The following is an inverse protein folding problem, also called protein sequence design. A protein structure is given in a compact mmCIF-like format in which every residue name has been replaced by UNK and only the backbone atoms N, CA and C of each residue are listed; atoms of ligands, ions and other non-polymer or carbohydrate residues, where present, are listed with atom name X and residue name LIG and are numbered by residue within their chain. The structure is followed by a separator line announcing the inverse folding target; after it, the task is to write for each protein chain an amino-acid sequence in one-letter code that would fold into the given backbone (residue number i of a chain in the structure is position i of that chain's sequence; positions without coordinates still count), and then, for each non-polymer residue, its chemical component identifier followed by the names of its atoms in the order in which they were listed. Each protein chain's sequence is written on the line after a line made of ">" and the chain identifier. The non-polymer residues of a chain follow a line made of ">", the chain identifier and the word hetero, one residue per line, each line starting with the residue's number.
data_IF_813169389162
#
_entry.id   IF_813169389162
#
_cell.length_a   1.000
_cell.length_b   1.000
_cell.length_c   1.000
_cell.angle_alpha   90.00
_cell.angle_beta   90.00
_cell.angle_gamma   90.00
#
_symmetry.space_group_name_H-M   'P 1'
#
loop_
_entity.id
_entity.type
_entity.pdbx_description
1 polymer ?
#
# COMPACT_ATOMS: atom_id res chain seq x y z
N UNK A 1 -28.64 -10.08 40.68
CA UNK A 1 -29.27 -9.82 39.39
C UNK A 1 -30.52 -10.27 39.92
N UNK A 2 -31.52 -8.81 38.98
CA UNK A 2 -32.37 -9.45 39.01
C UNK A 2 -33.10 -10.60 38.11
N UNK A 3 -33.95 -11.33 38.85
CA UNK A 3 -34.44 -12.52 38.12
C UNK A 3 -35.00 -11.76 36.41
N UNK A 4 -35.86 -10.99 36.16
CA UNK A 4 -36.22 -10.40 35.29
C UNK A 4 -35.07 -10.19 34.28
N UNK A 5 -34.27 -9.61 34.76
CA UNK A 5 -33.18 -9.04 33.70
C UNK A 5 -32.29 -10.12 33.08
N UNK A 6 -32.21 -10.97 34.38
CA UNK A 6 -31.67 -12.39 33.66
C UNK A 6 -32.37 -13.21 32.90
N UNK A 7 -33.72 -13.46 32.71
CA UNK A 7 -34.23 -13.95 31.53
C UNK A 7 -34.87 -12.66 30.71
N UNK A 8 -35.57 -11.97 30.30
CA UNK A 8 -35.63 -10.89 29.54
C UNK A 8 -34.77 -10.00 28.70
N UNK A 9 -33.47 -9.96 29.22
CA UNK A 9 -32.39 -8.77 28.97
C UNK A 9 -32.79 -7.60 29.59
N UNK A 10 -32.20 -6.81 29.38
CA UNK A 10 -32.01 -5.56 30.01
C UNK A 10 -30.70 -4.23 28.82
N UNK A 11 -31.46 -2.91 28.95
CA UNK A 11 -30.88 -2.17 27.92
C UNK A 11 -30.07 -1.38 28.74
N UNK A 12 -28.47 -0.87 28.63
CA UNK A 12 -28.17 0.10 29.42
C UNK A 12 -28.55 1.64 29.07
N UNK A 13 -28.85 2.63 28.95
CA UNK A 13 -28.73 3.30 28.69
C UNK A 13 -27.70 4.52 29.53
N UNK A 14 -26.50 5.40 28.55
CA UNK A 14 -25.38 6.07 29.36
C UNK A 14 -24.58 5.25 30.11
N UNK A 15 -24.34 3.96 29.88
CA UNK A 15 -23.24 2.87 30.51
C UNK A 15 -22.51 1.83 29.17
N UNK A 16 -21.55 1.94 29.12
CA UNK A 16 -20.71 2.11 29.88
C UNK A 16 -19.90 3.34 29.26
N UNK A 17 -19.60 4.45 29.42
CA UNK A 17 -19.06 5.88 29.13
C UNK A 17 -17.30 5.74 29.21
N UNK A 18 -16.76 5.00 29.67
CA UNK A 18 -15.75 5.49 29.60
C UNK A 18 -15.04 4.04 29.45
N UNK A 19 -13.26 3.66 29.14
CA UNK A 19 -13.05 2.59 28.95
C UNK A 19 -12.72 1.64 30.30
N UNK A 20 -12.47 2.47 31.85
CA UNK A 20 -12.46 1.61 32.96
C UNK A 20 -13.89 0.83 33.57
N UNK A 21 -14.67 1.24 32.61
CA UNK A 21 -16.23 0.88 33.11
C UNK A 21 -16.01 -0.10 31.98
N UNK A 22 -16.25 -0.26 31.23
CA UNK A 22 -15.75 -1.06 30.28
C UNK A 22 -14.76 -2.43 30.22
N UNK A 23 -14.01 -2.08 31.01
CA UNK A 23 -13.25 -3.25 31.87
C UNK A 23 -13.92 -4.03 33.01
N UNK A 24 -14.49 -3.14 33.76
CA UNK A 24 -15.13 -3.39 35.49
C UNK A 24 -15.98 -4.23 34.69
N UNK A 25 -17.22 -4.16 33.27
CA UNK A 25 -17.93 -5.13 32.78
C UNK A 25 -17.57 -6.27 32.78
N UNK A 26 -16.77 -6.28 31.74
CA UNK A 26 -15.86 -7.63 30.98
C UNK A 26 -15.48 -8.39 32.29
N UNK A 27 -14.69 -7.69 33.55
CA UNK A 27 -14.62 -8.72 34.42
C UNK A 27 -15.63 -9.43 35.34
N UNK A 28 -16.67 -8.31 35.18
CA UNK A 28 -18.21 -9.18 35.52
C UNK A 28 -18.71 -10.08 34.54
N UNK A 29 -18.28 -10.24 33.57
CA UNK A 29 -19.30 -10.98 32.24
C UNK A 29 -20.39 -10.52 31.88
N UNK A 30 -20.63 -8.95 32.05
CA UNK A 30 -21.52 -8.54 31.87
C UNK A 30 -21.50 -7.74 30.12
N UNK A 31 -21.84 -8.54 29.48
CA UNK A 31 -21.65 -8.03 27.83
C UNK A 31 -22.45 -8.21 27.50
N UNK A 32 -22.90 -6.87 26.77
CA UNK A 32 -23.80 -5.68 25.64
C UNK A 32 -23.29 -6.89 24.46
N UNK A 33 -25.40 -7.95 24.01
CA UNK A 33 -25.08 -8.60 22.98
C UNK A 33 -25.23 -7.22 21.75
N UNK A 34 -25.78 -5.86 21.59
CA UNK A 34 -25.15 -5.11 20.72
C UNK A 34 -25.10 -3.74 21.76
N UNK A 35 -24.60 -2.96 20.64
CA UNK A 35 -23.90 -1.90 21.45
C UNK A 35 -24.63 -0.91 20.16
N UNK A 36 -25.24 0.23 20.53
CA UNK A 36 -25.55 1.22 19.46
C UNK A 36 -25.38 2.35 19.45
N UNK A 37 -24.31 2.74 18.56
CA UNK A 37 -24.00 4.61 18.78
C UNK A 37 -24.71 5.25 18.18
N UNK A 38 -25.40 6.43 18.64
CA UNK A 38 -26.17 7.10 17.73
C UNK A 38 -25.47 8.56 17.30
N UNK A 39 -24.33 8.68 16.21
CA UNK A 39 -23.63 9.72 15.71
C UNK A 39 -24.14 10.81 15.06
N UNK A 40 -23.53 12.01 15.80
CA UNK A 40 -24.54 13.05 15.57
C UNK A 40 -23.54 14.03 15.67
N UNK A 41 -23.14 15.55 14.70
CA UNK A 41 -22.29 16.62 15.09
C UNK A 41 -22.28 17.07 15.76
N UNK A 42 -21.46 18.09 16.37
CA UNK A 42 -21.15 18.89 17.73
C UNK A 42 -22.36 20.14 17.70
N UNK A 43 -22.41 20.91 16.67
CA UNK A 43 -23.21 21.86 16.23
C UNK A 43 -24.88 21.62 16.42
N UNK A 44 -25.09 20.01 15.83
CA UNK A 44 -26.16 19.88 15.91
C UNK A 44 -26.72 19.52 17.96
N UNK A 45 -25.61 18.57 18.03
CA UNK A 45 -25.84 18.20 19.56
C UNK A 45 -26.38 19.19 20.40
N UNK A 46 -25.39 20.33 20.15
CA UNK A 46 -25.48 21.75 21.11
C UNK A 46 -26.88 22.40 20.54
N UNK A 47 -27.49 22.42 19.21
CA UNK A 47 -28.67 23.05 18.90
C UNK A 47 -29.96 22.43 19.43
N UNK A 48 -29.81 20.81 19.23
CA UNK A 48 -30.50 19.85 20.34
C UNK A 48 -30.31 20.36 21.20
N UNK A 49 -29.34 20.23 22.18
CA UNK A 49 -29.57 20.35 23.67
C UNK A 49 -30.33 21.43 24.44
N UNK A 50 -30.11 22.98 22.99
CA UNK A 50 -30.67 24.02 23.79
C UNK A 50 -31.96 24.19 23.60
N UNK A 51 -32.63 23.57 22.68
CA UNK A 51 -34.11 23.52 22.37
C UNK A 51 -34.63 22.68 23.24
N UNK A 52 -34.21 21.59 23.47
CA UNK A 52 -34.54 20.52 24.67
C UNK A 52 -34.54 21.52 26.18
N UNK A 53 -33.61 22.41 26.61
CA UNK A 53 -33.18 23.19 27.89
C UNK A 53 -34.91 24.09 27.53
N UNK A 54 -35.40 24.60 26.67
CA UNK A 54 -36.53 25.24 26.89
C UNK A 54 -38.17 24.49 26.90
N UNK A 55 -37.94 23.33 26.98
CA UNK A 55 -39.27 22.84 27.85
C UNK A 55 -39.49 22.57 28.74
N UNK A 56 -40.84 22.65 29.22
CA UNK A 56 -41.20 23.34 30.64
C UNK A 56 -41.45 21.56 31.66
N UNK A 57 -41.50 20.43 30.94
CA UNK A 57 -41.54 19.09 31.76
C UNK A 57 -40.62 18.53 31.52
N UNK A 58 -39.47 18.64 32.73
CA UNK A 58 -37.77 17.78 32.70
C UNK A 58 -38.54 16.58 33.82
N UNK A 59 -38.36 15.45 33.79
CA UNK A 59 -38.41 14.26 34.95
C UNK A 59 -37.33 14.72 35.41
N UNK A 60 -36.18 15.64 35.18
CA UNK A 60 -34.99 15.74 36.53
C UNK A 60 -34.48 17.22 36.15
N UNK A 61 -34.20 17.79 36.79
CA UNK A 61 -33.05 19.31 36.83
C UNK A 61 -31.60 18.78 36.13
N UNK A 62 -31.14 19.48 35.09
CA UNK A 62 -30.02 18.96 34.60
C UNK A 62 -29.39 20.22 34.17
N UNK A 63 -27.80 20.42 34.49
CA UNK A 63 -27.05 21.17 34.15
C UNK A 63 -27.00 21.23 32.61
N UNK A 64 -27.65 21.77 31.87
CA UNK A 64 -27.63 21.87 30.38
C UNK A 64 -27.13 23.32 29.52
N UNK A 65 -26.61 24.47 30.36
CA UNK A 65 -25.71 25.05 30.28
C UNK A 65 -24.96 25.29 28.42
N UNK A 66 -24.81 26.03 27.80
CA UNK A 66 -24.05 25.51 26.19
C UNK A 66 -22.24 25.37 26.75
N UNK A 67 -21.94 25.61 27.58
CA UNK A 67 -20.34 25.74 28.28
C UNK A 67 -20.79 23.57 28.48
N UNK A 68 -21.48 23.96 29.13
CA UNK A 68 -21.28 22.63 30.42
C UNK A 68 -21.55 21.59 29.30
N UNK A 69 -23.12 20.89 28.01
CA UNK A 69 -23.19 20.53 27.15
C UNK A 69 -21.89 20.00 26.41
N UNK A 70 -20.83 21.38 26.17
CA UNK A 70 -19.64 21.89 24.82
C UNK A 70 -18.73 20.64 25.84
N UNK A 71 -18.61 20.62 26.73
CA UNK A 71 -17.62 20.21 28.00
C UNK A 71 -18.19 19.09 27.58
N UNK A 72 -18.66 18.14 28.17
CA UNK A 72 -19.72 16.98 27.99
C UNK A 72 -19.59 16.24 26.59
N UNK A 73 -20.07 16.85 25.76
CA UNK A 73 -19.41 16.13 24.34
C UNK A 73 -18.09 16.34 24.23
N UNK A 74 -17.05 17.09 24.42
CA UNK A 74 -15.42 16.74 24.40
C UNK A 74 -15.12 15.76 24.97
N UNK A 75 -15.40 15.68 26.31
CA UNK A 75 -15.46 14.09 27.20
C UNK A 75 -15.91 13.18 26.43
N UNK A 76 -17.35 12.82 26.12
CA UNK A 76 -17.76 11.62 25.56
C UNK A 76 -16.68 11.65 24.05
N UNK A 77 -16.28 12.27 23.24
CA UNK A 77 -16.15 12.26 22.15
C UNK A 77 -14.30 11.52 22.29
N UNK A 78 -13.60 12.11 23.12
CA UNK A 78 -12.39 11.88 23.79
C UNK A 78 -12.29 9.79 24.20
N UNK A 79 -13.53 9.66 24.72
CA UNK A 79 -13.50 8.33 25.78
C UNK A 79 -14.20 7.59 24.59
N UNK A 80 -14.98 7.73 24.18
CA UNK A 80 -15.93 6.90 23.29
C UNK A 80 -14.91 6.01 21.64
N UNK A 81 -14.47 7.16 21.91
CA UNK A 81 -13.24 6.16 20.83
C UNK A 81 -12.45 4.80 21.19
N UNK A 82 -11.98 5.02 22.66
CA UNK A 82 -11.47 3.91 23.64
C UNK A 82 -12.16 2.68 23.67
N UNK A 83 -13.67 3.70 24.16
CA UNK A 83 -14.70 1.98 24.21
C UNK A 83 -15.02 1.23 23.30
N UNK A 84 -15.74 2.08 21.98
CA UNK A 84 -15.50 1.74 20.56
C UNK A 84 -14.38 0.13 20.34
N UNK A 85 -12.92 1.00 20.52
CA UNK A 85 -12.01 0.22 19.95
C UNK A 85 -11.99 -1.01 21.09
N UNK A 86 -12.37 -1.10 21.99
CA UNK A 86 -12.69 -1.82 23.22
C UNK A 86 -13.47 -2.86 22.84
N UNK A 87 -14.89 -3.15 22.36
CA UNK A 87 -15.98 -3.31 21.94
C UNK A 87 -16.05 -3.79 20.99
N UNK A 88 -15.59 -3.14 19.64
CA UNK A 88 -15.44 -3.65 18.54
C UNK A 88 -14.34 -5.15 18.05
N UNK A 89 -13.18 -4.89 19.05
CA UNK A 89 -11.94 -5.91 18.92
C UNK A 89 -12.37 -7.14 19.71
N UNK A 90 -13.14 -7.08 21.14
CA UNK A 90 -13.17 -7.70 21.94
C UNK A 90 -14.95 -8.82 21.35
N UNK A 91 -15.70 -7.85 21.00
CA UNK A 91 -16.80 -8.74 20.99
C UNK A 91 -17.67 -8.62 19.57
N UNK A 92 -17.07 -7.82 18.46
CA UNK A 92 -17.46 -7.34 17.14
C UNK A 92 -19.05 -7.07 17.31
N UNK A 93 -19.43 -6.26 18.27
CA UNK A 93 -20.95 -6.01 18.28
C UNK A 93 -21.19 -4.36 18.42
N UNK A 94 -20.84 -3.52 17.80
CA UNK A 94 -20.39 -2.11 18.02
C UNK A 94 -21.61 -1.97 16.80
N UNK A 95 -22.62 -0.96 16.61
CA UNK A 95 -23.58 -0.86 15.38
C UNK A 95 -23.03 1.42 15.30
N UNK A 96 -22.91 1.70 14.66
CA UNK A 96 -22.86 2.80 14.43
C UNK A 96 -24.24 3.48 13.56
N UNK A 97 -25.21 4.70 13.90
CA UNK A 97 -26.26 4.64 13.26
C UNK A 97 -25.93 6.50 12.98
N UNK A 98 -26.48 6.87 11.91
CA UNK A 98 -26.45 7.91 11.81
C UNK A 98 -28.08 8.78 12.61
N UNK A 99 -27.65 9.69 13.32
CA UNK A 99 -28.86 10.17 14.61
C UNK A 99 -29.17 11.86 13.35
N UNK A 100 -28.99 12.11 12.13
CA UNK A 100 -30.28 13.12 11.33
C UNK A 100 -31.14 12.73 10.77
N UNK A 101 -30.90 11.33 10.64
CA UNK A 101 -32.12 10.49 10.35
C UNK A 101 -33.38 10.15 10.93
N UNK A 102 -34.46 10.07 10.87
CA UNK A 102 -35.98 10.31 11.33
C UNK A 102 -36.06 9.25 12.33
N UNK A 103 -36.45 9.17 13.15
CA UNK A 103 -36.77 8.13 14.44
C UNK A 103 -37.18 6.96 14.15
N UNK A 104 -38.32 7.06 13.11
CA UNK A 104 -38.63 5.34 12.55
C UNK A 104 -37.24 4.86 11.93
N UNK A 105 -36.52 5.35 11.08
CA UNK A 105 -35.60 5.23 10.50
C UNK A 105 -34.69 4.27 11.72
N UNK A 106 -34.16 5.14 12.93
CA UNK A 106 -33.26 4.43 13.77
C UNK A 106 -33.92 3.13 13.91
N UNK A 107 -35.26 3.47 15.03
CA UNK A 107 -35.79 2.36 15.67
C UNK A 107 -36.56 1.31 14.62
N UNK A 108 -36.07 1.52 13.11
CA UNK A 108 -36.46 0.08 12.40
C UNK A 108 -35.09 -0.20 12.43
N UNK A 109 -33.85 -0.03 12.34
CA UNK A 109 -32.52 -0.32 11.67
C UNK A 109 -32.24 -1.05 13.04
N UNK A 110 -32.22 -0.98 14.61
CA UNK A 110 -32.42 -0.85 15.55
C UNK A 110 -32.94 -2.65 15.94
N UNK A 111 -34.43 -2.30 15.57
CA UNK A 111 -34.81 -3.45 15.54
C UNK A 111 -34.67 -4.90 14.42
N UNK A 112 -34.22 -4.36 13.71
CA UNK A 112 -33.66 -5.53 12.73
C UNK A 112 -32.37 -5.61 13.29
N UNK A 113 -31.33 -5.06 13.73
CA UNK A 113 -30.45 -6.00 14.17
C UNK A 113 -30.33 -6.56 15.60
N UNK A 114 -31.08 -6.43 16.41
CA UNK A 114 -31.93 -6.79 17.32
C UNK A 114 -32.66 -8.25 17.17
N UNK A 115 -32.96 -8.13 15.99
CA UNK A 115 -34.08 -9.40 15.58
C UNK A 115 -32.87 -10.59 14.54
N UNK A 116 -31.95 -9.72 13.78
CA UNK A 116 -30.83 -10.93 13.59
C UNK A 116 -29.96 -11.44 14.50
N UNK A 117 -29.75 -10.64 15.67
CA UNK A 117 -28.91 -11.33 16.84
C UNK A 117 -29.77 -11.95 17.43
N UNK A 118 -30.73 -11.71 17.57
CA UNK A 118 -31.94 -12.69 18.49
C UNK A 118 -32.49 -14.30 18.15
N UNK A 119 -32.15 -14.00 16.13
CA UNK A 119 -32.39 -15.19 15.59
C UNK A 119 -31.14 -15.91 15.78
N UNK A 120 -29.77 -15.54 15.32
CA UNK A 120 -28.71 -16.16 15.71
C UNK A 120 -28.38 -16.36 17.45
N UNK A 121 -29.23 -16.51 18.21
CA UNK A 121 -29.00 -16.84 19.46
C UNK A 121 -30.06 -17.99 19.69
N UNK A 122 -31.00 -17.71 19.48
CA UNK A 122 -32.03 -19.17 18.97
C UNK A 122 -31.55 -19.68 18.39
N UNK A 123 -31.09 -19.83 16.91
CA UNK A 123 -30.79 -20.86 16.05
C UNK A 123 -29.39 -21.72 16.84
N UNK A 124 -28.52 -20.61 17.57
CA UNK A 124 -27.59 -21.30 18.16
C UNK A 124 -27.77 -22.71 19.50
N UNK A 125 -29.17 -21.89 20.24
CA UNK A 125 -29.61 -22.49 21.46
C UNK A 125 -30.33 -23.95 21.20
N UNK A 126 -30.80 -23.39 20.18
CA UNK A 126 -31.63 -24.98 19.44
C UNK A 126 -30.83 -26.25 18.69
N UNK A 127 -29.27 -25.66 17.92
CA UNK A 127 -28.59 -26.42 17.63
C UNK A 127 -27.90 -27.20 18.66
N UNK A 128 -27.48 -26.39 19.59
CA UNK A 128 -26.85 -27.11 20.56
C UNK A 128 -27.13 -28.30 21.75
N UNK A 129 -28.68 -27.60 21.56
CA UNK A 129 -29.63 -28.90 22.07
C UNK A 129 -29.73 -30.07 21.50
N UNK A 130 -29.69 -29.73 20.07
CA UNK A 130 -29.97 -30.91 19.18
C UNK A 130 -28.25 -31.70 19.02
N UNK A 131 -27.41 -30.83 19.47
CA UNK A 131 -26.16 -31.79 18.96
C UNK A 131 -25.40 -31.38 18.17
N UNK A 132 -26.15 -30.19 17.05
CA UNK A 132 -25.97 -29.83 15.50
C UNK A 132 -24.71 -29.24 15.33
N UNK A 133 -24.55 -28.43 14.33
CA UNK A 133 -23.48 -27.55 14.35
C UNK A 133 -23.78 -26.13 14.59
N UNK A 134 -23.64 -24.89 15.03
CA UNK A 134 -24.28 -23.97 14.81
C UNK A 134 -23.67 -22.61 14.37
N UNK A 135 -23.65 -21.57 13.61
CA UNK A 135 -23.22 -20.11 13.20
C UNK A 135 -23.24 -19.35 14.87
N UNK A 136 -21.56 -19.15 14.83
CA UNK A 136 -21.29 -18.46 16.02
C UNK A 136 -21.39 -16.87 15.84
N UNK A 137 -21.67 -16.58 14.87
CA UNK A 137 -21.76 -15.00 14.39
C UNK A 137 -22.64 -13.94 15.30
N UNK A 138 -22.32 -12.76 15.68
CA UNK A 138 -22.62 -12.23 16.48
C UNK A 138 -22.98 -12.65 18.18
N UNK A 139 -22.51 -13.70 18.36
CA UNK A 139 -22.42 -14.09 19.85
C UNK A 139 -21.47 -13.22 21.03
N UNK A 140 -20.90 -12.47 20.23
CA UNK A 140 -19.95 -11.82 21.23
C UNK A 140 -18.76 -12.83 22.08
N UNK A 141 -18.47 -13.51 20.78
CA UNK A 141 -17.39 -14.21 21.58
C UNK A 141 -16.02 -13.93 21.30
N UNK A 142 -14.79 -13.60 22.48
CA UNK A 142 -13.43 -12.87 22.76
C UNK A 142 -13.02 -13.98 21.74
N UNK A 143 -11.63 -13.18 21.13
CA UNK A 143 -10.59 -13.54 20.34
C UNK A 143 -9.92 -14.51 21.55
N UNK A 144 -9.78 -14.53 22.65
CA UNK A 144 -9.07 -15.21 23.35
C UNK A 144 -10.01 -16.40 24.13
N UNK A 145 -11.12 -16.45 23.91
CA UNK A 145 -11.88 -17.22 24.28
C UNK A 145 -12.13 -18.78 22.55
N UNK A 146 -12.08 -17.68 21.61
CA UNK A 146 -12.36 -18.15 20.09
C UNK A 146 -10.66 -19.14 20.44
N UNK A 147 -9.31 -18.66 20.35
CA UNK A 147 -8.38 -19.35 20.77
C UNK A 147 -7.67 -20.65 21.67
N UNK A 148 -8.74 -20.22 22.79
CA UNK A 148 -8.73 -21.49 23.87
C UNK A 148 -9.71 -22.66 22.90
N UNK A 149 -10.46 -22.40 22.11
CA UNK A 149 -11.60 -23.46 21.89
C UNK A 149 -11.58 -23.97 20.40
N UNK A 150 -10.30 -23.65 19.21
CA UNK A 150 -10.16 -23.99 18.50
C UNK A 150 -10.24 -25.07 18.21
N UNK A 151 -11.04 -25.65 17.32
CA UNK A 151 -10.53 -27.03 16.59
C UNK A 151 -9.79 -27.84 16.21
N UNK A 152 -9.80 -29.10 16.01
CA UNK A 152 -7.96 -29.22 15.34
C UNK A 152 -7.70 -28.92 14.04
N UNK A 153 -8.41 -28.30 13.48
CA UNK A 153 -7.84 -27.30 12.10
C UNK A 153 -7.46 -25.95 12.32
N UNK A 154 -7.46 -25.87 13.25
CA UNK A 154 -7.00 -24.08 13.95
C UNK A 154 -7.70 -22.92 13.32
N UNK A 155 -7.15 -22.32 12.83
CA UNK A 155 -7.63 -21.09 11.86
C UNK A 155 -7.80 -21.82 10.52
N UNK A 156 -7.84 -23.06 9.97
CA UNK A 156 -7.89 -23.56 8.92
C UNK A 156 -9.37 -23.65 8.48
N UNK A 157 -9.79 -23.79 7.19
CA UNK A 157 -10.79 -24.20 6.69
C UNK A 157 -11.50 -25.98 6.86
N UNK A 158 -11.73 -26.61 7.40
CA UNK A 158 -12.38 -27.91 7.64
C UNK A 158 -12.77 -28.83 6.24
N UNK A 159 -13.53 -28.03 5.97
CA UNK A 159 -14.57 -28.07 4.72
C UNK A 159 -13.60 -28.36 3.26
N UNK A 160 -12.57 -26.93 3.48
CA UNK A 160 -11.70 -27.01 2.19
C UNK A 160 -10.89 -28.35 2.45
N UNK A 161 -10.08 -28.35 3.32
CA UNK A 161 -9.53 -29.62 3.07
C UNK A 161 -9.88 -30.90 3.41
N UNK A 162 -11.64 -31.21 3.40
CA UNK A 162 -11.99 -32.58 3.68
C UNK A 162 -12.11 -32.67 1.94
N UNK A 163 -12.52 -31.65 0.81
CA UNK A 163 -13.52 -31.89 -0.14
C UNK A 163 -12.43 -31.84 -1.18
N UNK A 164 -11.18 -30.48 -1.00
CA UNK A 164 -10.26 -30.42 -2.21
C UNK A 164 -8.75 -30.57 -1.65
N UNK A 165 -8.73 -30.91 -0.30
CA UNK A 165 -7.29 -31.19 0.03
C UNK A 165 -6.67 -29.65 0.06
N UNK A 166 -6.90 -28.59 0.23
CA UNK A 166 -6.83 -27.03 0.41
C UNK A 166 -6.67 -26.48 1.69
N UNK A 167 -5.39 -26.03 1.86
CA UNK A 167 -4.93 -25.69 2.74
C UNK A 167 -5.61 -23.98 2.74
N UNK A 168 -6.71 -23.73 3.27
CA UNK A 168 -7.26 -22.32 3.49
C UNK A 168 -7.01 -21.61 4.81
N UNK A 169 -6.19 -20.55 5.03
CA UNK A 169 -5.86 -20.37 6.13
C UNK A 169 -6.91 -18.79 6.20
N UNK A 170 -8.05 -18.69 7.40
CA UNK A 170 -9.05 -18.02 7.75
C UNK A 170 -8.45 -16.98 8.98
N UNK A 171 -6.87 -16.83 9.31
CA UNK A 171 -6.57 -16.14 10.41
C UNK A 171 -6.60 -14.39 10.21
N UNK A 172 -6.76 -14.10 8.54
CA UNK A 172 -6.80 -12.59 8.18
C UNK A 172 -8.35 -11.90 8.43
N UNK A 173 -9.07 -13.07 8.12
CA UNK A 173 -10.65 -12.73 9.19
C UNK A 173 -10.81 -12.51 10.01
N UNK A 174 -10.90 -11.77 10.70
CA UNK A 174 -11.07 -10.93 12.30
C UNK A 174 -12.74 -11.62 12.41
N UNK A 175 -13.60 -10.98 11.21
CA UNK A 175 -14.70 -11.66 11.34
C UNK A 175 -15.27 -12.65 11.64
N UNK A 176 -16.50 -13.23 12.49
CA UNK A 176 -16.69 -14.94 13.06
C UNK A 176 -17.86 -14.96 12.14
N UNK A 177 -18.14 -14.04 11.31
CA UNK A 177 -19.63 -14.45 9.84
C UNK A 177 -19.53 -15.65 9.83
N UNK A 178 -18.38 -16.12 9.09
CA UNK A 178 -18.17 -17.88 9.00
C UNK A 178 -17.91 -18.78 10.05
N UNK A 179 -17.75 -18.44 10.94
CA UNK A 179 -17.51 -19.49 12.15
C UNK A 179 -18.94 -20.34 12.61
N UNK A 180 -18.64 -21.44 12.69
CA UNK A 180 -19.46 -22.32 13.42
C UNK A 180 -18.80 -23.00 14.94
N UNK A 181 -19.80 -23.47 16.08
CA UNK A 181 -19.57 -24.23 16.82
C UNK A 181 -20.20 -25.77 16.38
N UNK A 182 -19.21 -26.55 16.97
CA UNK A 182 -19.54 -28.16 17.24
C UNK A 182 -18.69 -28.81 17.87
N UNK A 183 -19.94 -29.92 18.73
CA UNK A 183 -19.29 -30.49 20.24
C UNK A 183 -18.28 -29.65 21.28
N UNK A 184 -18.54 -28.36 20.92
CA UNK A 184 -17.50 -27.41 21.84
C UNK A 184 -16.58 -26.93 21.57
N UNK A 185 -16.38 -27.08 19.85
CA UNK A 185 -15.24 -26.51 19.78
C UNK A 185 -15.62 -25.98 18.26
N UNK A 186 -14.79 -24.38 17.81
CA UNK A 186 -14.78 -23.73 17.29
C UNK A 186 -14.05 -24.31 15.81
N UNK A 187 -14.16 -23.56 14.77
CA UNK A 187 -14.31 -23.85 13.50
C UNK A 187 -14.28 -22.77 12.29
N UNK A 188 -13.76 -22.28 11.98
CA UNK A 188 -13.52 -20.95 10.82
C UNK A 188 -13.67 -21.75 9.58
N UNK A 189 -14.65 -20.79 8.41
CA UNK A 189 -15.01 -21.46 7.31
C UNK A 189 -14.55 -20.41 6.53
N UNK A 190 -14.21 -20.54 5.06
CA UNK A 190 -13.30 -19.72 4.00
C UNK A 190 -14.52 -18.76 3.41
N UNK A 191 -15.83 -19.08 4.02
CA UNK A 191 -16.78 -18.42 2.96
C UNK A 191 -18.46 -19.04 3.58
N UNK A 192 -19.31 -18.30 3.20
CA UNK A 192 -20.92 -19.35 3.59
C UNK A 192 -21.35 -20.19 2.70
N UNK A 193 -20.72 -20.47 1.73
CA UNK A 193 -21.08 -22.16 0.70
C UNK A 193 -20.30 -23.07 1.80
N UNK A 194 -19.27 -22.80 2.46
CA UNK A 194 -18.51 -23.87 3.35
C UNK A 194 -19.13 -23.60 4.53
N UNK A 195 -19.74 -22.96 5.09
CA UNK A 195 -20.77 -22.96 6.38
C UNK A 195 -21.73 -23.25 6.22
N UNK A 196 -22.58 -23.22 5.17
CA UNK A 196 -23.90 -23.88 5.18
C UNK A 196 -23.63 -25.70 4.68
N UNK A 197 -22.42 -26.33 4.38
CA UNK A 197 -22.31 -27.12 3.98
C UNK A 197 -21.42 -27.92 5.48
N UNK A 198 -20.96 -27.07 6.24
CA UNK A 198 -20.30 -27.29 7.38
C UNK A 198 -21.71 -27.73 8.65
N UNK A 199 -22.59 -26.41 8.70
CA UNK A 199 -24.01 -26.81 9.31
C UNK A 199 -24.77 -27.91 9.21
N UNK A 200 -24.74 -28.65 7.64
CA UNK A 200 -25.91 -29.83 7.18
C UNK A 200 -25.25 -30.83 7.85
N UNK A 201 -23.90 -31.11 7.62
CA UNK A 201 -23.27 -32.45 7.63
C UNK A 201 -21.62 -31.82 8.59
N UNK A 202 -21.60 -31.22 9.41
CA UNK A 202 -20.46 -31.38 10.50
C UNK A 202 -19.39 -32.30 10.68
N UNK A 203 -20.38 -33.58 10.97
CA UNK A 203 -19.65 -35.04 11.67
C UNK A 203 -18.77 -35.31 10.59
N UNK A 204 -19.10 -34.77 9.17
CA UNK A 204 -17.96 -35.97 8.08
C UNK A 204 -16.60 -34.55 7.91
N UNK A 205 -16.83 -33.51 8.09
CA UNK A 205 -15.86 -32.47 8.53
C UNK A 205 -15.30 -32.05 9.81
N UNK A 206 -15.18 -33.03 10.81
CA UNK A 206 -14.60 -32.97 11.88
C UNK A 206 -13.90 -34.08 11.66
N UNK A 207 -13.26 -34.22 13.02
CA UNK A 207 -12.30 -36.11 13.20
C UNK A 207 -13.37 -36.62 13.92
N UNK A 208 -13.35 -38.10 13.94
CA UNK A 208 -12.82 -39.01 13.05
C UNK A 208 -13.36 -38.99 11.56
N UNK A 209 -14.94 -38.35 11.35
CA UNK A 209 -15.23 -38.38 10.08
C UNK A 209 -14.20 -37.60 9.01
N UNK A 210 -13.67 -36.71 8.92
CA UNK A 210 -12.95 -35.88 8.08
C UNK A 210 -11.97 -36.55 8.00
N UNK A 211 -11.47 -36.89 6.05
CA UNK A 211 -10.46 -37.67 5.38
C UNK A 211 -9.29 -37.42 5.91
N UNK A 212 -9.43 -35.78 5.86
CA UNK A 212 -7.97 -35.65 6.06
C UNK A 212 -7.51 -34.78 7.54
N UNK A 213 -6.88 -35.26 8.14
CA UNK A 213 -6.42 -34.07 9.27
C UNK A 213 -5.16 -33.03 8.91
N UNK A 214 -5.23 -32.23 9.57
CA UNK A 214 -4.27 -30.64 9.43
C UNK A 214 -3.10 -31.19 9.68
N UNK A 215 -1.86 -31.10 8.58
CA UNK A 215 -0.46 -31.51 9.02
C UNK A 215 -0.21 -30.74 10.38
N UNK A 216 1.21 -31.21 10.62
CA UNK A 216 1.94 -30.56 11.78
C UNK A 216 2.04 -29.36 11.29
N UNK A 217 2.66 -28.07 12.82
CA UNK A 217 2.68 -27.24 12.39
C UNK A 217 4.24 -26.71 11.73
N UNK A 218 4.68 -27.19 11.37
CA UNK A 218 6.04 -27.02 10.23
C UNK A 218 5.83 -27.58 9.34
N UNK A 219 5.00 -28.20 8.47
CA UNK A 219 4.63 -28.88 7.22
C UNK A 219 3.54 -27.68 6.72
N UNK A 220 3.13 -26.33 8.15
CA UNK A 220 2.08 -25.79 6.92
C UNK A 220 2.75 -24.32 6.74
N UNK A 221 2.12 -24.46 5.50
CA UNK A 221 3.08 -22.83 4.60
C UNK A 221 2.54 -21.26 5.17
N UNK A 222 3.24 -20.50 5.49
CA UNK A 222 3.82 -19.37 6.13
C UNK A 222 4.26 -18.21 5.37
N UNK A 223 3.17 -17.21 5.33
CA UNK A 223 3.58 -16.33 4.83
C UNK A 223 4.75 -15.45 5.53
N UNK A 224 5.90 -14.90 4.90
CA UNK A 224 6.57 -14.12 5.22
C UNK A 224 6.38 -12.53 4.59
N UNK A 225 7.20 -11.75 5.96
CA UNK A 225 7.00 -10.16 5.17
C UNK A 225 8.74 -9.91 4.77
N UNK A 226 9.28 -8.95 3.83
CA UNK A 226 10.41 -8.52 3.36
C UNK A 226 11.83 -8.72 5.12
N UNK A 227 11.33 -8.50 5.82
CA UNK A 227 12.38 -8.12 7.34
C UNK A 227 12.44 -9.06 7.39
N UNK A 228 11.44 -10.37 7.71
CA UNK A 228 11.43 -11.35 8.21
C UNK A 228 12.56 -12.25 7.32
N UNK A 229 12.37 -12.32 6.71
CA UNK A 229 13.33 -12.66 5.06
C UNK A 229 14.81 -12.45 5.39
N UNK A 230 14.88 -11.13 5.44
CA UNK A 230 15.99 -10.58 5.83
C UNK A 230 17.03 -11.25 7.04
N UNK A 231 16.13 -11.41 8.30
CA UNK A 231 16.44 -11.56 9.13
C UNK A 231 16.76 -13.40 9.66
N UNK A 232 16.41 -13.89 8.11
CA UNK A 232 16.82 -15.62 7.89
C UNK A 232 18.29 -15.56 7.00
N UNK A 233 18.86 -14.58 6.74
CA UNK A 233 20.16 -14.57 6.37
C UNK A 233 21.13 -15.36 7.07
N UNK A 234 21.93 -16.23 7.06
CA UNK A 234 22.49 -16.74 5.35
C UNK A 234 21.74 -17.28 4.70
N UNK A 235 20.70 -17.64 4.76
CA UNK A 235 19.51 -18.60 4.15
C UNK A 235 19.47 -18.34 3.18
N UNK A 236 19.57 -19.20 2.05
CA UNK A 236 19.56 -18.95 0.57
C UNK A 236 17.96 -19.48 0.27
N UNK A 237 16.70 -18.59 -0.56
CA UNK A 237 15.63 -18.68 -0.96
C UNK A 237 15.80 -19.96 -1.98
N UNK A 238 14.57 -21.14 -1.80
CA UNK A 238 14.78 -21.71 -3.22
C UNK A 238 14.60 -21.60 -4.43
N UNK A 239 14.73 -22.07 -5.76
CA UNK A 239 14.46 -22.27 -6.79
C UNK A 239 15.12 -21.21 -7.02
N UNK A 240 16.79 -20.50 -6.47
CA UNK A 240 17.47 -18.93 -6.79
C UNK A 240 16.21 -17.80 -6.98
N UNK A 241 14.95 -17.65 -5.93
CA UNK A 241 14.35 -16.84 -6.08
C UNK A 241 13.17 -17.04 -7.35
N UNK A 242 13.58 -17.87 -8.22
CA UNK A 242 12.00 -18.34 -9.59
C UNK A 242 10.81 -18.30 -8.74
N UNK A 243 9.53 -17.94 -9.05
CA UNK A 243 8.27 -18.50 -8.69
C UNK A 243 8.07 -19.98 -9.05
N UNK A 244 7.75 -20.61 -7.87
CA UNK A 244 7.83 -22.09 -8.26
C UNK A 244 6.20 -22.14 -8.52
N UNK A 245 4.99 -21.50 -8.98
CA UNK A 245 4.02 -21.79 -9.11
C UNK A 245 4.05 -21.17 -10.18
N UNK A 246 4.81 -20.31 -11.24
CA UNK A 246 4.88 -19.69 -12.78
C UNK A 246 5.09 -20.87 -13.45
N UNK A 247 6.80 -21.41 -12.42
CA UNK A 247 7.05 -22.37 -13.41
C UNK A 247 6.19 -23.86 -13.62
N UNK A 248 5.42 -23.89 -12.44
CA UNK A 248 4.87 -25.58 -12.54
C UNK A 248 3.89 -25.10 -13.49
N UNK A 249 2.98 -24.44 -13.33
CA UNK A 249 1.72 -23.52 -14.29
C UNK A 249 2.23 -23.80 -16.00
N UNK A 250 3.48 -22.93 -15.84
CA UNK A 250 3.88 -22.93 -17.32
C UNK A 250 4.43 -23.75 -18.17
N UNK A 251 4.42 -25.34 -17.46
CA UNK A 251 4.89 -26.48 -18.15
C UNK A 251 6.38 -26.81 -17.78
N UNK A 252 6.78 -25.84 -16.84
CA UNK A 252 8.50 -26.48 -16.77
C UNK A 252 9.28 -25.22 -18.03
N UNK A 253 8.60 -24.52 -18.92
CA UNK A 253 9.31 -24.03 -19.61
C UNK A 253 10.23 -22.66 -19.42
N UNK A 254 10.94 -22.48 -19.84
CA UNK A 254 11.76 -21.17 -19.96
C UNK A 254 11.48 -19.94 -19.99
N UNK A 255 10.46 -20.08 -20.60
CA UNK A 255 9.39 -18.53 -20.36
C UNK A 255 8.83 -18.48 -19.24
N UNK A 256 8.50 -19.75 -18.43
CA UNK A 256 7.90 -18.90 -17.39
C UNK A 256 8.53 -19.05 -15.81
N UNK A 257 10.09 -19.29 -15.78
CA UNK A 257 11.19 -18.80 -15.23
C UNK A 257 10.97 -17.26 -15.05
N UNK A 258 9.65 -16.76 -14.11
CA UNK A 258 9.64 -15.32 -13.40
C UNK A 258 9.75 -15.30 -12.35
N UNK A 259 11.09 -14.00 -11.91
CA UNK A 259 11.09 -14.11 -10.52
C UNK A 259 10.18 -13.25 -9.56
N UNK A 260 10.20 -13.94 -8.53
CA UNK A 260 9.27 -13.51 -7.32
C UNK A 260 9.75 -12.15 -6.99
N UNK A 261 8.84 -11.63 -6.15
CA UNK A 261 9.34 -11.11 -5.19
C UNK A 261 9.36 -10.93 -3.77
N UNK A 262 10.03 -10.23 -3.06
CA UNK A 262 10.06 -10.46 -1.56
C UNK A 262 8.63 -10.17 -0.63
N UNK A 263 7.77 -9.26 -1.38
CA UNK A 263 6.50 -8.93 -0.43
C UNK A 263 5.94 -9.92 -0.61
N UNK A 264 5.95 -11.75 -1.36
CA UNK A 264 5.08 -12.38 -1.75
C UNK A 264 6.04 -13.66 -1.09
N UNK A 265 7.08 -13.45 -0.05
CA UNK A 265 7.78 -14.75 0.22
C UNK A 265 6.99 -15.69 0.79
N UNK A 266 7.03 -16.65 0.84
CA UNK A 266 6.30 -17.92 1.42
C UNK A 266 7.80 -18.72 2.25
N UNK A 267 7.11 -19.37 3.93
CA UNK A 267 8.35 -20.22 4.55
C UNK A 267 7.15 -21.89 4.17
N UNK A 268 7.95 -22.86 3.75
CA UNK A 268 7.44 -24.21 3.57
C UNK A 268 8.41 -25.16 3.77
N UNK A 269 8.29 -26.21 4.49
CA UNK A 269 9.09 -26.89 5.26
C UNK A 269 10.81 -26.71 5.55
N UNK A 270 10.69 -25.22 6.25
CA UNK A 270 12.44 -24.35 6.67
C UNK A 270 12.16 -23.77 5.15
N UNK A 271 12.12 -23.79 4.55
CA UNK A 271 12.79 -23.02 2.95
C UNK A 271 11.45 -22.14 2.80
N UNK A 272 12.19 -21.38 2.09
CA UNK A 272 11.83 -20.00 1.68
C UNK A 272 11.68 -19.83 0.22
N UNK A 273 10.31 -19.63 -0.38
CA UNK A 273 10.00 -19.61 -1.75
C UNK A 273 9.60 -18.09 -1.95
N UNK A 274 9.77 -17.82 -3.34
CA UNK A 274 9.69 -16.46 -3.87
C UNK A 274 8.63 -16.09 -4.83
N UNK A 275 7.37 -15.55 -4.67
CA UNK A 275 6.86 -15.44 -5.62
C UNK A 275 6.24 -14.26 -5.97
N UNK A 276 5.72 -14.27 -7.85
CA UNK A 276 5.64 -13.43 -8.45
C UNK A 276 4.40 -12.28 -7.81
N UNK A 277 3.37 -12.81 -8.23
CA UNK A 277 2.21 -12.22 -7.46
C UNK A 277 1.19 -12.73 -6.43
N UNK A 278 0.55 -11.96 -5.84
CA UNK A 278 -0.33 -12.45 -4.22
C UNK A 278 -1.08 -13.51 -5.19
N UNK A 279 -2.08 -13.36 -6.00
CA UNK A 279 -2.59 -14.74 -6.68
C UNK A 279 -1.88 -15.88 -6.23
N UNK A 280 -0.62 -16.07 -7.29
CA UNK A 280 0.86 -17.08 -7.32
C UNK A 280 1.04 -17.14 -5.59
N UNK A 281 1.30 -16.95 -4.80
CA UNK A 281 1.06 -16.34 -3.06
C UNK A 281 -0.31 -17.34 -2.67
N UNK A 282 -1.03 -17.28 -2.76
CA UNK A 282 -2.59 -18.00 -2.36
C UNK A 282 -2.60 -19.45 -3.02
N UNK A 283 -2.15 -19.23 -4.23
CA UNK A 283 -2.28 -21.38 -5.08
C UNK A 283 -1.52 -21.62 -4.09
N UNK A 284 0.01 -21.09 -4.04
CA UNK A 284 1.11 -22.25 -3.32
C UNK A 284 0.87 -22.17 -1.61
N UNK A 285 0.02 -21.08 -0.91
CA UNK A 285 -0.43 -21.41 0.63
C UNK A 285 -1.61 -22.30 0.15
N UNK A 286 -2.21 -22.71 -0.75
CA UNK A 286 -3.30 -23.84 -0.94
C UNK A 286 -3.18 -24.91 -0.86
N UNK A 287 -1.86 -25.19 -1.70
CA UNK A 287 -1.73 -26.56 -2.69
C UNK A 287 0.36 -26.39 -2.27
N UNK A 288 0.77 -26.75 -1.13
CA UNK A 288 1.62 -26.53 -0.95
C UNK A 288 2.86 -27.78 -1.33
N UNK A 289 2.29 -29.19 -1.24
CA UNK A 289 2.67 -30.38 -1.82
C UNK A 289 2.89 -31.10 -3.11
N UNK A 290 1.79 -29.74 -4.07
CA UNK A 290 1.86 -29.97 -5.51
C UNK A 290 3.60 -28.81 -6.29
N UNK A 291 3.75 -27.79 -5.06
CA UNK A 291 4.87 -27.01 -5.83
C UNK A 291 6.39 -26.91 -5.25
N UNK A 292 6.50 -27.36 -3.90
CA UNK A 292 7.40 -27.43 -3.30
C UNK A 292 8.89 -28.39 -4.15
N UNK A 293 8.85 -29.76 -4.45
CA UNK A 293 9.81 -30.39 -4.87
C UNK A 293 10.14 -29.44 -6.58
N UNK A 294 10.31 -28.65 -6.66
CA UNK A 294 10.70 -28.66 -8.24
C UNK A 294 12.15 -27.77 -8.30
N UNK A 295 12.86 -28.46 -9.40
CA UNK A 295 13.76 -29.03 -9.52
C UNK A 295 14.14 -27.60 -11.06
N UNK A 296 15.34 -26.68 -10.82
CA UNK A 296 15.48 -25.87 -12.11
C UNK A 296 16.50 -26.71 -12.99
N UNK A 297 16.28 -26.31 -14.25
CA UNK A 297 16.69 -27.12 -15.33
C UNK A 297 18.01 -26.12 -15.62
N UNK A 298 19.34 -27.06 -15.77
CA UNK A 298 20.85 -26.39 -16.03
C UNK A 298 20.64 -25.00 -16.43
N UNK A 299 20.00 -24.67 -17.51
CA UNK A 299 20.34 -23.37 -18.16
C UNK A 299 18.80 -22.13 -17.49
N UNK A 300 19.16 -21.75 -16.50
CA UNK A 300 18.32 -20.32 -15.73
C UNK A 300 18.80 -19.19 -16.38
N UNK A 301 17.34 -18.02 -16.55
CA UNK A 301 17.46 -16.68 -17.10
C UNK A 301 18.69 -16.12 -16.05
N UNK A 302 20.11 -15.50 -16.92
CA UNK A 302 21.28 -14.25 -16.32
C UNK A 302 20.11 -13.45 -14.97
N UNK A 303 21.09 -12.96 -13.61
CA UNK A 303 20.40 -12.37 -12.68
C UNK A 303 20.73 -11.41 -13.47
N UNK A 304 19.29 -10.29 -13.73
CA UNK A 304 19.48 -8.82 -14.29
C UNK A 304 19.73 -7.91 -12.96
N UNK A 305 21.34 -8.21 -12.36
CA UNK A 305 21.48 -7.05 -11.52
C UNK A 305 22.16 -6.18 -12.11
N UNK A 306 21.58 -4.78 -11.88
CA UNK A 306 21.85 -3.43 -12.81
C UNK A 306 23.74 -3.37 -12.58
N UNK A 307 24.27 -3.46 -14.03
CA UNK A 307 25.66 -3.46 -14.10
C UNK A 307 25.71 -2.18 -14.04
N UNK A 308 26.81 -1.73 -13.07
CA UNK A 308 27.10 -0.43 -12.42
C UNK A 308 27.84 0.26 -13.60
N UNK A 309 27.70 1.41 -14.60
CA UNK A 309 28.33 1.74 -15.59
C UNK A 309 29.73 1.77 -15.21
N UNK A 310 30.56 1.99 -14.50
CA UNK A 310 31.95 1.71 -13.98
C UNK A 310 32.47 0.71 -14.24
N UNK A 311 31.87 -0.80 -14.65
CA UNK A 311 31.82 -2.12 -14.69
C UNK A 311 31.92 -2.07 -15.90
N UNK A 312 31.96 -1.38 -16.86
CA UNK A 312 31.72 -1.61 -18.38
C UNK A 312 32.95 -1.67 -18.67
N UNK A 313 33.77 -1.95 -20.10
CA UNK A 313 34.96 -2.18 -20.30
C UNK A 313 34.60 -0.70 -21.01
N UNK A 314 35.56 0.01 -21.63
CA UNK A 314 36.26 1.12 -21.69
C UNK A 314 34.97 1.82 -23.00
N UNK A 315 35.27 0.76 -24.20
CA UNK A 315 34.18 0.84 -25.15
C UNK A 315 32.46 1.37 -24.21
N UNK A 316 32.10 0.29 -23.88
CA UNK A 316 30.82 0.32 -23.45
C UNK A 316 30.10 1.55 -22.73
N UNK A 317 31.43 1.62 -21.26
CA UNK A 317 31.94 3.13 -20.48
C UNK A 317 31.17 4.29 -21.56
N UNK A 318 32.34 4.44 -22.42
CA UNK A 318 32.17 5.79 -23.65
C UNK A 318 30.69 5.28 -24.04
N UNK A 319 30.39 4.34 -24.67
CA UNK A 319 29.02 4.42 -25.62
C UNK A 319 27.79 5.02 -24.62
N UNK A 320 27.85 4.32 -23.24
CA UNK A 320 26.61 4.52 -22.64
C UNK A 320 26.88 5.79 -21.72
N UNK A 321 27.77 6.06 -21.46
CA UNK A 321 27.76 7.32 -20.72
C UNK A 321 28.16 8.66 -21.11
N UNK A 322 28.95 8.61 -22.83
CA UNK A 322 29.35 9.85 -23.21
C UNK A 322 28.99 10.35 -24.31
N UNK A 323 28.52 8.80 -25.28
CA UNK A 323 28.25 9.28 -26.66
C UNK A 323 26.75 10.22 -26.80
N UNK A 324 25.75 9.93 -26.23
CA UNK A 324 24.92 10.60 -26.13
C UNK A 324 25.37 12.64 -26.40
N UNK A 325 25.91 12.91 -25.16
CA UNK A 325 26.49 14.11 -24.82
C UNK A 325 27.52 14.45 -26.65
N UNK A 326 28.07 13.86 -26.69
CA UNK A 326 28.95 14.14 -27.96
C UNK A 326 28.61 14.04 -29.24
N UNK A 327 27.28 13.13 -29.38
CA UNK A 327 26.41 13.37 -30.67
C UNK A 327 25.71 14.53 -30.49
N UNK A 328 24.94 15.02 -29.39
CA UNK A 328 24.23 16.41 -29.78
C UNK A 328 25.65 17.55 -29.68
N UNK A 329 26.32 17.65 -29.41
CA UNK A 329 27.22 18.61 -29.77
C UNK A 329 28.08 18.64 -30.52
N UNK A 330 28.47 17.51 -31.49
CA UNK A 330 28.27 17.50 -32.89
C UNK A 330 27.48 17.90 -33.59
N UNK A 331 26.12 17.43 -33.33
CA UNK A 331 25.25 17.92 -34.28
C UNK A 331 24.79 19.27 -34.44
N UNK A 332 25.41 19.57 -33.03
CA UNK A 332 25.07 21.19 -33.19
C UNK A 332 26.27 22.03 -33.90
N UNK A 333 27.80 21.53 -33.65
CA UNK A 333 28.46 21.95 -34.66
C UNK A 333 27.72 21.84 -36.19
N UNK A 334 27.60 20.55 -36.26
CA UNK A 334 27.32 20.75 -38.03
C UNK A 334 25.93 21.83 -38.44
N UNK A 335 25.23 22.00 -37.26
CA UNK A 335 24.10 22.74 -37.86
C UNK A 335 24.71 24.67 -37.55
N UNK A 336 25.35 24.88 -37.11
CA UNK A 336 25.57 26.36 -36.72
C UNK A 336 27.01 26.52 -37.62
N UNK A 337 27.81 25.23 -37.90
CA UNK A 337 29.20 25.62 -38.48
C UNK A 337 30.06 26.73 -37.46
N UNK A 338 30.59 26.74 -36.58
CA UNK A 338 31.04 28.09 -36.05
C UNK A 338 32.54 28.56 -36.53
N UNK A 339 32.17 29.31 -36.91
CA UNK A 339 33.77 29.84 -37.45
C UNK A 339 34.12 31.21 -36.28
N UNK A 340 34.96 31.34 -35.45
CA UNK A 340 34.94 32.46 -34.34
C UNK A 340 36.55 32.90 -35.26
N UNK A 341 36.58 34.62 -35.10
CA UNK A 341 37.24 35.62 -36.36
C UNK A 341 38.43 35.17 -35.57
N UNK A 342 39.39 35.41 -36.39
CA UNK A 342 40.99 35.13 -35.78
C UNK A 342 41.62 33.49 -35.68
N UNK A 343 40.52 32.60 -35.92
CA UNK A 343 40.88 31.16 -35.08
C UNK A 343 40.15 30.16 -36.12
N UNK A 344 41.00 29.48 -36.53
CA UNK A 344 41.06 28.38 -37.16
C UNK A 344 39.63 27.11 -37.24
N UNK A 345 39.20 27.30 -38.27
CA UNK A 345 37.70 26.65 -38.68
C UNK A 345 37.80 24.75 -37.11
N UNK A 346 38.77 24.38 -37.25
CA UNK A 346 38.83 23.07 -36.76
C UNK A 346 38.85 23.51 -34.99
N UNK A 347 39.65 24.62 -34.58
CA UNK A 347 39.94 25.18 -33.64
C UNK A 347 38.88 25.67 -32.85
N UNK A 348 37.69 26.11 -33.80
CA UNK A 348 36.48 26.88 -33.45
C UNK A 348 34.98 25.78 -33.41
N UNK A 349 35.16 24.29 -34.07
CA UNK A 349 34.83 23.58 -33.49
C UNK A 349 35.04 23.13 -32.17
N UNK A 350 36.11 22.78 -31.78
CA UNK A 350 36.59 22.35 -30.57
C UNK A 350 36.62 23.07 -29.27
N UNK A 351 36.68 24.46 -29.39
CA UNK A 351 35.94 24.99 -28.83
C UNK A 351 34.53 24.84 -28.83
N UNK A 352 33.52 25.20 -29.70
CA UNK A 352 31.76 25.46 -29.33
C UNK A 352 31.86 23.89 -28.50
N UNK A 353 32.19 22.92 -28.93
CA UNK A 353 32.02 21.40 -28.74
C UNK A 353 32.13 21.50 -27.14
N UNK A 354 33.57 22.10 -26.61
CA UNK A 354 33.66 22.18 -25.09
C UNK A 354 32.78 22.99 -24.36
N UNK A 355 32.25 24.32 -24.58
CA UNK A 355 31.50 25.32 -24.37
C UNK A 355 30.14 24.18 -24.15
N UNK A 356 29.33 23.67 -25.68
CA UNK A 356 28.26 22.94 -25.34
C UNK A 356 28.36 21.33 -24.17
N UNK A 357 29.40 20.72 -24.47
CA UNK A 357 29.76 19.34 -23.43
C UNK A 357 29.61 20.34 -21.73
N UNK A 358 29.85 21.47 -21.52
CA UNK A 358 30.25 22.34 -19.86
C UNK A 358 28.91 22.49 -19.62
N UNK A 359 28.25 23.13 -21.12
CA UNK A 359 26.64 24.07 -20.59
C UNK A 359 25.23 23.31 -20.33
N UNK A 360 25.74 22.01 -21.04
CA UNK A 360 24.77 20.52 -21.09
C UNK A 360 25.22 19.44 -20.22
N UNK A 361 25.85 19.80 -19.32
CA UNK A 361 26.23 18.54 -18.33
C UNK A 361 25.02 18.70 -16.78
N UNK A 362 24.71 17.64 -17.07
CA UNK A 362 23.84 17.50 -15.83
C UNK A 362 24.39 17.18 -14.43
N UNK A 363 25.38 16.36 -14.80
CA UNK A 363 26.15 16.56 -13.18
C UNK A 363 26.80 17.81 -12.98
N UNK A 364 27.01 19.04 -13.51
CA UNK A 364 27.57 19.93 -12.81
C UNK A 364 26.25 20.75 -12.41
N UNK A 365 27.02 22.01 -11.43
CA UNK A 365 26.42 22.46 -10.50
C UNK A 365 25.32 23.59 -11.83
N UNK A 366 23.97 24.06 -11.17
CA UNK A 366 23.23 25.05 -11.79
C UNK A 366 24.38 26.00 -11.87
N UNK A 367 25.21 27.12 -11.32
CA UNK A 367 26.13 28.10 -11.64
C UNK A 367 26.84 27.65 -12.79
N UNK A 368 27.60 26.59 -13.24
CA UNK A 368 28.43 26.10 -14.03
C UNK A 368 27.76 26.21 -15.06
N UNK A 369 26.50 25.14 -15.22
CA UNK A 369 25.82 25.49 -16.42
C UNK A 369 25.17 26.36 -16.88
N UNK A 370 24.86 27.97 -15.89
CA UNK A 370 24.54 28.81 -16.39
C UNK A 370 25.98 29.87 -17.25
N UNK A 371 26.70 29.67 -16.69
CA UNK A 371 27.71 30.41 -16.99
C UNK A 371 28.34 29.78 -18.00
N UNK A 372 28.05 28.85 -18.56
CA UNK A 372 28.59 27.98 -19.48
C UNK A 372 27.30 27.91 -20.63
N UNK A 373 26.50 28.33 -20.25
CA UNK A 373 25.09 28.84 -21.57
C UNK A 373 25.41 30.36 -22.07
N UNK A 374 26.23 31.48 -20.88
CA UNK A 374 26.37 32.27 -21.66
C UNK A 374 27.50 32.49 -21.91
N UNK A 375 28.78 32.18 -21.84
CA UNK A 375 29.53 32.08 -22.62
C UNK A 375 29.29 31.51 -23.74
N UNK A 376 28.92 30.02 -24.34
CA UNK A 376 28.26 29.74 -25.55
C UNK A 376 27.29 30.52 -26.73
N UNK A 377 26.64 31.55 -25.60
CA UNK A 377 25.60 32.52 -26.69
C UNK A 377 26.83 33.65 -26.69
N UNK A 378 27.38 33.81 -25.96
CA UNK A 378 28.67 34.96 -26.43
C UNK A 378 29.48 34.57 -27.48
N UNK A 379 29.71 33.17 -27.30
CA UNK A 379 30.86 32.65 -28.54
C UNK A 379 29.65 32.60 -30.20
N UNK A 380 28.20 32.33 -29.91
CA UNK A 380 27.77 32.46 -31.07
C UNK A 380 27.21 33.40 -31.62
N UNK A 381 27.24 34.76 -30.93
CA UNK A 381 26.88 35.81 -31.48
C UNK A 381 28.78 36.38 -31.95
N UNK A 382 29.67 36.11 -31.34
CA UNK A 382 31.07 36.68 -31.99
C UNK A 382 31.01 35.57 -33.55
N UNK A 383 30.67 34.52 -33.41
CA UNK A 383 30.91 34.07 -34.67
C UNK A 383 29.71 34.25 -36.50
N UNK A 384 28.56 34.96 -35.50
CA UNK A 384 27.75 35.59 -36.54
C UNK A 384 28.29 36.73 -37.21
N UNK A 385 29.43 37.49 -36.26
CA UNK A 385 29.88 39.06 -36.93
C UNK A 385 30.89 38.34 -38.02
N UNK A 386 31.09 37.31 -38.26
CA UNK A 386 31.91 37.25 -39.92
C UNK A 386 30.80 37.33 -41.28
N UNK A 387 29.37 36.12 -40.69
CA UNK A 387 28.73 36.39 -41.81
C UNK A 387 27.63 37.86 -42.11
N UNK A 388 27.97 38.59 -40.57
CA UNK A 388 27.03 40.14 -40.79
C UNK A 388 27.76 41.36 -41.29
N UNK A 389 28.91 41.11 -41.02
CA UNK A 389 30.30 42.05 -41.82
C UNK A 389 30.76 41.73 -43.54
N UNK A 390 30.71 40.37 -43.67
CA UNK A 390 30.13 39.92 -44.88
C UNK A 390 29.81 40.32 -46.05
N UNK A 391 28.04 40.85 -44.93
CA UNK A 391 26.92 40.74 -46.04
C UNK A 391 27.25 42.29 -45.94
N UNK A 392 27.07 42.83 -45.21
CA UNK A 392 26.81 44.50 -44.79
C UNK A 392 28.51 45.60 -45.39
N UNK A 393 29.39 44.70 -45.53
CA UNK A 393 30.38 45.29 -46.47
C UNK A 393 30.81 44.82 -47.66
N UNK A 394 30.05 44.67 -48.47
CA UNK A 394 29.82 43.79 -50.30
C UNK A 394 29.51 45.14 -50.76
N UNK A 395 30.56 45.64 -51.12
CA UNK A 395 29.99 46.18 -52.61
C UNK A 395 31.04 47.15 -52.73
N UNK A 396 30.72 48.76 -53.15
CA UNK A 396 30.92 50.02 -53.50
C UNK A 396 31.39 51.09 -52.18
N UNK A 397 31.73 51.52 -51.91
CA UNK A 397 32.23 52.27 -50.65
C UNK A 397 30.42 53.18 -50.35
N UNK A 398 30.00 53.08 -49.16
CA UNK A 398 29.23 53.87 -48.52
C UNK A 398 29.13 54.95 -47.64
N UNK A 399 28.27 55.90 -47.70
CA UNK A 399 29.05 56.69 -46.38
C UNK A 399 28.33 56.39 -45.02
N UNK A 400 28.62 56.69 -44.40
CA UNK A 400 28.54 56.66 -42.75
C UNK A 400 27.35 56.88 -42.09
N UNK A 401 26.24 57.48 -42.60
CA UNK A 401 24.93 57.50 -42.85
C UNK A 401 24.41 56.45 -43.23
N UNK A 402 24.64 55.61 -44.43
CA UNK A 402 23.88 54.48 -44.94
C UNK A 402 24.34 53.03 -44.09
N UNK A 403 24.72 52.76 -43.06
CA UNK A 403 25.26 52.05 -42.46
C UNK A 403 24.33 51.72 -41.17
N UNK A 404 23.56 50.30 -41.34
CA UNK A 404 23.10 50.03 -40.18
C UNK A 404 23.59 50.52 -38.86
N UNK A 405 23.00 51.00 -37.71
CA UNK A 405 23.04 51.98 -36.63
C UNK A 405 24.12 50.95 -35.84
N UNK A 406 23.59 49.59 -35.87
CA UNK A 406 24.73 48.56 -35.55
C UNK A 406 26.25 48.22 -36.04
N UNK A 407 26.20 48.44 -36.48
CA UNK A 407 27.37 48.55 -37.72
C UNK A 407 28.57 48.76 -36.93
N UNK A 408 28.77 49.89 -36.73
CA UNK A 408 30.49 50.40 -35.85
C UNK A 408 30.53 49.55 -34.62
N UNK A 409 29.41 49.43 -34.06
CA UNK A 409 29.60 48.55 -32.39
C UNK A 409 30.53 47.08 -32.50
N UNK A 410 29.37 46.56 -33.82
CA UNK A 410 29.82 44.86 -34.17
C UNK A 410 31.00 45.02 -35.12
N UNK A 411 31.60 46.19 -35.98
CA UNK A 411 33.26 45.95 -36.26
C UNK A 411 33.96 46.50 -35.25
N UNK A 412 33.56 46.92 -33.83
CA UNK A 412 34.37 46.91 -33.30
C UNK A 412 34.93 46.24 -32.20
N UNK A 413 33.77 45.75 -32.23
CA UNK A 413 34.16 44.20 -31.41
C UNK A 413 34.76 42.99 -31.95
N UNK A 414 34.27 42.86 -33.19
CA UNK A 414 35.03 42.00 -34.24
C UNK A 414 36.62 42.57 -33.72
N UNK A 415 36.68 43.72 -34.13
CA UNK A 415 38.39 43.90 -34.39
C UNK A 415 38.85 43.95 -32.88
N UNK A 416 38.65 44.07 -31.54
CA UNK A 416 38.57 43.70 -30.30
C UNK A 416 39.00 42.25 -30.14
N UNK A 417 38.42 41.39 -30.85
CA UNK A 417 38.53 39.94 -30.94
C UNK A 417 40.24 39.50 -31.59
N UNK A 418 40.89 40.28 -32.56
CA UNK A 418 42.12 40.21 -32.74
C UNK A 418 43.16 40.47 -31.42
N UNK A 419 43.17 41.86 -30.62
CA UNK A 419 43.61 41.89 -29.54
C UNK A 419 43.40 40.69 -28.21
N UNK A 420 42.61 39.77 -28.62
CA UNK A 420 42.61 38.79 -27.46
C UNK A 420 43.65 37.89 -27.47
N UNK A 421 44.38 37.78 -26.65
CA UNK A 421 45.78 36.75 -26.76
C UNK A 421 45.30 35.26 -27.22
N UNK A 422 46.01 34.95 -28.05
CA UNK A 422 45.26 33.39 -28.64
C UNK A 422 45.23 32.51 -27.61
N UNK A 423 43.97 31.45 -27.20
CA UNK A 423 43.70 30.43 -26.87
C UNK A 423 44.00 30.32 -25.78
N UNK A 424 44.82 31.44 -24.80
CA UNK A 424 44.26 31.33 -23.48
C UNK A 424 43.30 32.02 -22.43
N UNK A 425 42.35 33.27 -23.10
CA UNK A 425 41.61 33.89 -23.10
C UNK A 425 40.20 33.85 -22.93
N UNK A 426 39.81 32.32 -23.32
CA UNK A 426 38.77 31.90 -23.34
C UNK A 426 37.84 30.74 -23.26
N UNK A 427 38.90 30.03 -22.85
CA UNK A 427 38.85 28.88 -21.77
C UNK A 427 37.91 29.20 -20.48
#
# INVERSE_FOLDING_TARGET
>A
MSLTCSTQGYVLDGFPMTLKQSQLMGARSIIPMIVVELELDTVEVLKRGLVDKMKPNKPHLMHDSSEILHIRNSCYKQEVVHVRKLFQQQYQNWILLDALKSKWWIWSNIIKEVSVSMKNIHTYLEGMRNGQASCIDRLCITPKELQFRLGEFGQYCPVCLALHRHLMDCSEIAALTHAAEYRGKYYKMCGEDHLKKFLATAEEFVTPGCPYTLPQPHLLPRKLTEFQVKNKFPQQVEMKGYCPVSYLDGKQRYEALVRGKMEYAVEYRERIYILETKQKQDKFLRTPETYWNQKLPCKVPPLCEPIPLTSLPTLGYLEQGVAVAVIKAMTAIGCLKPKYPFVSIERSALLYMAFYLKAFNHKSTDYTRQKYKKKLALFEENCALIPYLSSTMRGNYKAPSEYPIDFEFKLNRFLALRDMPGASGVL
#
